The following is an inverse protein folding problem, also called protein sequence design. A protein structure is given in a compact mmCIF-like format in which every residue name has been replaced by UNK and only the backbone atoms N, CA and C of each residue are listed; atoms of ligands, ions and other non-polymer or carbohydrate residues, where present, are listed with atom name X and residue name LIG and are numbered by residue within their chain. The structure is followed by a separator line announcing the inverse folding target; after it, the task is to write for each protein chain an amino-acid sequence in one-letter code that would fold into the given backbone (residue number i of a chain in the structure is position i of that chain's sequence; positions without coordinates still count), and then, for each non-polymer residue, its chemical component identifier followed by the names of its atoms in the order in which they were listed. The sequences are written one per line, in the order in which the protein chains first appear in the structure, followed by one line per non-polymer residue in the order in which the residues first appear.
data_IF_112932669364
#
_entry.id   IF_112932669364
#
_cell.length_a   1.000
_cell.length_b   1.000
_cell.length_c   1.000
_cell.angle_alpha   90.00
_cell.angle_beta   90.00
_cell.angle_gamma   90.00
#
_symmetry.space_group_name_H-M   'P 1'
#
loop_
_entity.id
_entity.type
_entity.pdbx_description
1 polymer ?
#
# COMPACT_ATOMS: atom_id res chain seq x y z
N UNK A 1 25.12 -5.08 -27.23
CA UNK A 1 24.12 -6.03 -26.03
C UNK A 1 24.05 -5.03 -25.04
N UNK A 2 25.23 -3.49 -24.38
CA UNK A 2 24.84 -3.60 -23.16
C UNK A 2 24.36 -1.82 -23.51
N UNK A 3 23.74 -1.50 -24.76
CA UNK A 3 22.65 -0.53 -24.57
C UNK A 3 21.24 -0.60 -24.59
N UNK A 4 20.88 -2.41 -24.36
CA UNK A 4 19.58 -2.44 -24.12
C UNK A 4 19.27 -2.38 -22.69
N UNK A 5 19.81 -3.10 -22.08
CA UNK A 5 20.04 -3.46 -20.46
C UNK A 5 20.11 -1.68 -19.94
N UNK A 6 20.60 -0.84 -20.93
CA UNK A 6 20.32 0.58 -20.04
C UNK A 6 19.09 1.27 -19.80
N UNK A 7 18.32 1.24 -21.25
CA UNK A 7 16.99 1.56 -22.10
C UNK A 7 16.00 1.14 -20.76
N UNK A 8 15.93 -0.37 -20.47
CA UNK A 8 14.96 -0.89 -19.45
C UNK A 8 15.27 0.12 -18.39
N UNK A 9 16.09 -0.14 -17.78
CA UNK A 9 16.54 0.53 -16.41
C UNK A 9 16.51 1.58 -16.23
N UNK A 10 16.28 2.65 -17.64
CA UNK A 10 15.56 4.32 -17.57
C UNK A 10 14.46 4.62 -17.81
N UNK A 11 13.66 3.54 -18.58
CA UNK A 11 12.33 3.44 -18.42
C UNK A 11 11.42 3.07 -17.14
N UNK A 12 11.89 1.64 -16.42
CA UNK A 12 11.54 1.86 -15.12
C UNK A 12 11.76 2.94 -13.92
N UNK A 13 13.22 3.45 -14.12
CA UNK A 13 13.07 4.71 -13.04
C UNK A 13 12.70 5.59 -13.24
N UNK A 14 12.16 6.13 -14.59
CA UNK A 14 10.74 7.16 -14.88
C UNK A 14 9.83 6.49 -14.56
N UNK A 15 9.47 5.45 -15.04
CA UNK A 15 8.10 4.88 -14.21
C UNK A 15 7.61 5.31 -13.14
N UNK A 16 8.81 5.13 -12.04
CA UNK A 16 8.75 4.66 -10.32
C UNK A 16 8.62 6.31 -10.61
N UNK A 17 8.98 7.44 -10.88
CA UNK A 17 9.56 8.70 -10.41
C UNK A 17 7.90 9.63 -10.59
N UNK A 18 7.66 9.27 -12.17
CA UNK A 18 6.51 9.33 -12.66
C UNK A 18 5.32 9.15 -11.54
N UNK A 19 5.47 8.01 -11.13
CA UNK A 19 4.10 7.54 -10.21
C UNK A 19 4.36 8.30 -8.91
N UNK A 20 5.92 8.61 -8.17
CA UNK A 20 5.85 9.06 -6.98
C UNK A 20 5.82 10.84 -7.46
N UNK A 21 5.89 11.45 -8.70
CA UNK A 21 5.21 12.80 -8.82
C UNK A 21 3.66 12.90 -9.64
N UNK A 22 3.58 12.22 -9.74
CA UNK A 22 1.63 11.78 -9.20
C UNK A 22 1.07 11.77 -8.21
N UNK A 23 1.59 10.84 -7.81
CA UNK A 23 0.75 10.96 -6.12
C UNK A 23 1.19 12.31 -5.11
N UNK A 24 1.93 13.37 -5.23
CA UNK A 24 1.99 14.49 -5.10
C UNK A 24 0.87 15.83 -5.33
N UNK A 25 0.41 15.17 -6.53
CA UNK A 25 -0.41 16.00 -6.90
C UNK A 25 -1.44 16.19 -6.81
N UNK A 26 -1.95 14.85 -6.27
CA UNK A 26 -3.63 14.31 -6.28
C UNK A 26 -3.93 15.05 -4.87
N UNK A 27 -4.77 16.35 -4.52
CA UNK A 27 -5.41 16.37 -3.90
C UNK A 27 -6.86 16.29 -3.76
N UNK A 28 -6.54 15.12 -3.86
CA UNK A 28 -8.06 14.26 -3.82
C UNK A 28 -8.87 14.06 -2.55
N UNK A 29 -9.92 13.56 -2.13
CA UNK A 29 -10.98 13.44 -0.98
C UNK A 29 -9.72 12.08 -0.12
N UNK A 30 -11.02 11.71 0.76
CA UNK A 30 -10.41 10.50 1.63
C UNK A 30 -10.30 9.03 0.49
N UNK A 31 -10.79 8.70 -0.29
CA UNK A 31 -10.64 7.72 -1.21
C UNK A 31 -9.60 7.75 -2.28
N UNK A 32 -8.79 8.67 -2.90
CA UNK A 32 -7.47 8.99 -3.34
C UNK A 32 -6.65 8.76 -2.45
N UNK A 33 -6.42 8.90 -0.73
CA UNK A 33 -5.62 8.82 0.03
C UNK A 33 -5.99 7.43 0.25
N UNK A 34 -7.05 6.61 0.49
CA UNK A 34 -6.89 5.43 0.75
C UNK A 34 -6.55 4.69 -0.75
N UNK A 35 -6.78 4.80 -1.70
CA UNK A 35 -5.88 4.40 -2.92
C UNK A 35 -4.30 4.38 -3.03
N UNK A 36 -4.08 5.60 -2.72
CA UNK A 36 -2.68 5.81 -2.16
C UNK A 36 -1.71 4.58 -1.77
N UNK A 37 -2.88 4.62 -0.36
CA UNK A 37 -2.14 3.78 0.79
C UNK A 37 -1.61 2.24 0.37
N UNK A 38 -3.02 1.38 -0.45
CA UNK A 38 -2.94 0.64 -1.66
C UNK A 38 -1.71 0.13 -2.47
N UNK A 39 -1.72 1.40 -3.21
CA UNK A 39 -0.62 1.34 -4.22
C UNK A 39 0.84 1.35 -3.52
N UNK A 40 0.93 2.10 -2.33
CA UNK A 40 2.05 2.16 -1.40
C UNK A 40 2.39 1.00 -1.26
N UNK A 41 1.45 -0.15 -0.67
CA UNK A 41 1.72 -1.72 -0.25
C UNK A 41 2.20 -2.08 -1.25
N UNK A 42 1.81 -1.86 -2.64
CA UNK A 42 1.66 -2.89 -3.92
C UNK A 42 3.27 -2.31 -4.26
N UNK A 43 4.04 -1.42 -4.23
CA UNK A 43 5.49 -0.62 -4.28
C UNK A 43 6.16 -1.06 -3.28
N UNK A 44 5.93 -1.61 -1.88
CA UNK A 44 6.69 -1.32 -1.08
C UNK A 44 7.59 0.16 -0.25
N UNK A 45 6.54 1.42 -0.74
CA UNK A 45 6.69 2.34 -0.22
C UNK A 45 6.58 2.53 0.78
N UNK A 46 7.41 2.50 2.10
CA UNK A 46 7.55 2.89 3.37
C UNK A 46 6.91 4.14 3.79
N UNK A 47 8.07 5.37 2.80
CA UNK A 47 8.14 6.49 2.84
C UNK A 47 6.49 7.04 2.61
N UNK A 48 6.10 6.66 1.51
CA UNK A 48 4.42 7.03 1.13
C UNK A 48 3.31 6.16 2.25
N UNK A 49 3.84 5.27 2.92
CA UNK A 49 2.71 5.11 3.96
C UNK A 49 2.99 5.60 5.27
N UNK A 50 4.09 5.95 5.37
CA UNK A 50 4.77 6.83 6.60
C UNK A 50 3.84 8.17 6.55
N UNK A 51 3.47 9.12 5.19
CA UNK A 51 3.42 10.31 4.77
C UNK A 51 1.81 10.35 4.96
N UNK A 52 0.93 8.49 4.57
CA UNK A 52 -0.50 9.02 4.70
C UNK A 52 -0.93 8.39 5.60
N UNK A 53 -0.01 8.39 6.74
CA UNK A 53 -1.14 7.80 8.19
C UNK A 53 -0.57 8.84 9.10
N UNK A 54 -1.01 9.16 9.99
CA UNK A 54 -1.10 10.18 11.15
C UNK A 54 0.09 10.01 12.25
N UNK A 55 0.93 10.27 12.91
CA UNK A 55 1.34 10.38 13.80
C UNK A 55 0.93 9.30 15.06
N UNK A 56 -0.11 9.44 15.48
CA UNK A 56 -1.05 8.77 16.60
C UNK A 56 -1.56 7.44 15.81
N UNK A 57 -1.25 7.07 14.78
CA UNK A 57 -1.54 5.74 13.79
C UNK A 57 -1.97 4.59 14.96
N UNK A 58 -2.89 4.19 14.73
CA UNK A 58 -3.26 2.50 15.27
C UNK A 58 -3.85 1.72 14.33
N UNK A 59 -3.62 0.46 13.90
CA UNK A 59 -4.09 -0.65 12.92
C UNK A 59 -4.50 -1.42 14.24
N UNK A 60 -5.81 -2.51 13.56
CA UNK A 60 -6.12 -3.20 14.54
C UNK A 60 -6.45 -4.15 13.21
N UNK A 61 -5.69 -5.60 13.32
CA UNK A 61 -5.48 -6.37 12.40
C UNK A 61 -6.14 -7.58 13.00
N UNK A 62 -7.59 -7.42 12.29
CA UNK A 62 -8.55 -9.41 12.82
C UNK A 62 -8.11 -10.59 11.73
N UNK A 63 -7.80 -11.38 12.45
CA UNK A 63 -7.56 -13.06 11.80
C UNK A 63 -7.79 -14.11 12.20
N UNK A 64 -7.81 -14.99 11.80
CA UNK A 64 -8.52 -16.35 12.57
C UNK A 64 -7.78 -16.60 13.81
N UNK A 65 -6.90 -16.59 13.96
CA UNK A 65 -5.77 -15.98 14.98
C UNK A 65 -5.59 -15.29 16.58
N UNK A 66 -6.25 -14.00 16.14
CA UNK A 66 -6.52 -13.06 17.09
C UNK A 66 -6.53 -11.42 16.28
N UNK A 67 -6.67 -10.84 17.29
CA UNK A 67 -6.32 -9.30 16.90
C UNK A 67 -4.72 -9.12 16.84
N UNK A 68 -4.43 -8.07 16.13
CA UNK A 68 -3.00 -7.32 15.78
C UNK A 68 -3.15 -6.18 16.25
N UNK A 69 -2.27 -5.95 17.22
CA UNK A 69 -2.67 -4.22 17.01
C UNK A 69 -1.13 -3.37 16.39
N UNK A 70 -1.22 -2.24 15.67
CA UNK A 70 0.33 -1.55 15.10
C UNK A 70 0.10 0.00 14.89
N UNK A 71 1.18 0.34 15.43
CA UNK A 71 1.47 1.92 15.33
C UNK A 71 2.03 1.91 14.35
N UNK A 72 2.30 3.55 13.56
CA UNK A 72 2.77 3.91 12.76
C UNK A 72 4.38 2.95 11.75
N UNK A 73 5.18 2.77 13.11
CA UNK A 73 6.72 2.52 13.19
C UNK A 73 6.70 0.98 12.92
N UNK A 74 5.31 0.41 13.56
CA UNK A 74 5.55 -1.07 13.22
C UNK A 74 5.02 -1.57 11.84
N UNK A 75 3.62 -0.74 11.02
CA UNK A 75 2.98 -0.64 9.99
C UNK A 75 4.76 -0.18 8.83
N UNK A 76 5.47 0.32 9.29
CA UNK A 76 6.23 0.65 8.33
C UNK A 76 7.13 -0.38 8.08
N UNK A 77 7.74 -0.74 9.27
CA UNK A 77 8.26 -2.33 8.86
C UNK A 77 7.47 -3.68 8.57
N UNK A 78 6.16 -3.43 8.50
CA UNK A 78 5.35 -4.76 7.75
C UNK A 78 5.26 -4.40 6.79
N UNK A 79 5.61 -3.39 5.96
CA UNK A 79 5.64 -2.90 4.79
C UNK A 79 6.99 -3.08 4.39
N UNK A 80 7.92 -2.48 4.73
CA UNK A 80 8.98 -3.59 4.68
C UNK A 80 9.23 -5.37 4.53
N UNK A 81 9.10 -5.69 5.51
CA UNK A 81 9.20 -6.91 5.06
C UNK A 81 8.53 -7.75 4.18
N UNK A 82 7.33 -7.42 3.99
CA UNK A 82 6.34 -7.82 3.17
C UNK A 82 6.87 -7.21 1.49
N UNK A 83 7.57 -6.16 1.13
CA UNK A 83 8.22 -6.00 0.22
C UNK A 83 9.44 -6.83 -0.08
N UNK A 84 10.32 -7.47 0.83
CA UNK A 84 10.91 -8.15 0.68
C UNK A 84 11.04 -9.75 0.58
N UNK A 85 9.64 -10.44 1.47
CA UNK A 85 8.91 -11.43 1.06
C UNK A 85 8.40 -11.90 -0.26
N UNK A 86 7.67 -10.95 -0.48
CA UNK A 86 6.92 -11.02 -2.23
C UNK A 86 7.20 -10.27 -2.99
N UNK A 87 7.30 -10.80 -3.87
CA UNK A 87 7.61 -9.86 -5.27
C UNK A 87 6.08 -9.83 -6.23
N UNK A 88 5.93 -8.91 -6.85
CA UNK A 88 5.04 -8.83 -7.86
C UNK A 88 3.37 -8.29 -7.24
N UNK A 89 3.54 -7.80 -5.89
CA UNK A 89 2.71 -7.71 -5.17
C UNK A 89 1.30 -6.75 -5.95
N UNK A 90 0.13 -6.90 -5.70
CA UNK A 90 -0.76 -6.32 -6.58
C UNK A 90 -1.94 -6.56 -5.58
N UNK A 91 -2.58 -5.14 -5.25
CA UNK A 91 -4.07 -4.77 -5.02
C UNK A 91 -4.93 -4.26 -6.21
N UNK A 92 -5.88 -5.38 -6.14
CA UNK A 92 -7.20 -4.95 -7.17
C UNK A 92 -8.50 -4.86 -5.89
N UNK A 93 -8.84 -3.24 -6.54
CA UNK A 93 -9.89 -2.64 -5.41
C UNK A 93 -11.37 -2.97 -6.14
N UNK A 94 -12.01 -3.49 -5.08
CA UNK A 94 -13.36 -4.11 -5.91
C UNK A 94 -14.06 -2.86 -5.70
N UNK A 95 -14.35 -2.64 -4.10
CA UNK A 95 -15.04 -1.51 -4.03
C UNK A 95 -14.39 -0.74 -2.70
N UNK A 96 -14.74 0.70 -2.93
CA UNK A 96 -14.48 1.74 -2.07
C UNK A 96 -15.48 2.65 -1.69
N UNK A 97 -15.59 2.59 -0.60
CA UNK A 97 -16.69 3.58 0.13
C UNK A 97 -16.33 4.74 1.23
N UNK A 98 -16.76 5.76 0.83
CA UNK A 98 -16.65 6.72 1.78
C UNK A 98 -17.75 7.44 2.63
N UNK A 99 -17.52 7.29 3.88
CA UNK A 99 -18.78 8.06 4.51
C UNK A 99 -18.24 8.53 5.94
N UNK A 100 -18.31 9.93 5.98
CA UNK A 100 -18.21 10.72 7.41
C UNK A 100 -16.30 10.57 8.07
N UNK A 101 -16.02 10.58 7.40
CA UNK A 101 -14.05 10.64 7.51
C UNK A 101 -13.80 9.07 7.58
N UNK A 102 -14.25 8.35 7.01
CA UNK A 102 -14.26 6.59 7.10
C UNK A 102 -14.34 5.81 5.69
N UNK A 103 -13.16 5.53 4.74
CA UNK A 103 -13.28 4.85 3.38
C UNK A 103 -13.24 3.21 3.82
N UNK A 104 -14.64 2.50 3.46
CA UNK A 104 -14.46 1.11 3.36
C UNK A 104 -13.81 0.65 1.83
N UNK A 105 -12.86 -0.37 2.10
CA UNK A 105 -11.94 -1.37 0.58
C UNK A 105 -12.28 -2.61 1.13
N UNK A 106 -12.81 -2.97 0.20
CA UNK A 106 -12.84 -4.48 -0.73
C UNK A 106 -11.84 -4.69 -1.44
N UNK A 107 -10.57 -6.06 -1.38
CA UNK A 107 -9.96 -5.75 -1.93
C UNK A 107 -9.18 -7.45 -1.94
N UNK A 108 -8.92 -7.85 -3.17
CA UNK A 108 -7.77 -8.86 -3.32
C UNK A 108 -6.54 -8.33 -3.72
N UNK A 109 -5.55 -9.00 -2.78
CA UNK A 109 -3.81 -8.78 -2.95
C UNK A 109 -3.29 -10.09 -3.53
N UNK A 110 -2.90 -10.07 -4.87
CA UNK A 110 -1.90 -10.45 -5.51
C UNK A 110 -0.36 -10.91 -4.90
N UNK A 111 -0.05 -11.80 -4.85
CA UNK A 111 1.26 -11.65 -4.28
C UNK A 111 2.26 -13.01 -5.09
N UNK A 112 3.63 -13.05 -5.16
CA UNK A 112 4.00 -14.33 -5.51
C UNK A 112 5.63 -14.69 -4.24
N UNK A 113 5.35 -15.44 -3.91
CA UNK A 113 6.83 -15.55 -2.58
C UNK A 113 8.01 -15.65 -3.27
N UNK A 114 8.89 -14.63 -2.38
CA UNK A 114 10.07 -13.96 -3.35
C UNK A 114 11.41 -15.57 -3.41
N UNK A 115 10.84 -16.55 -2.40
CA UNK A 115 12.00 -17.97 -1.62
C UNK A 115 11.37 -18.77 -2.73
N UNK A 116 10.29 -19.06 -2.98
CA UNK A 116 9.34 -20.22 -3.14
C UNK A 116 8.92 -20.09 -4.54
N UNK A 117 8.73 -18.54 -5.16
CA UNK A 117 8.00 -18.83 -6.30
C UNK A 117 6.74 -19.00 -6.09
N UNK A 118 6.28 -19.15 -5.36
CA UNK A 118 4.79 -19.67 -5.59
C UNK A 118 3.89 -18.53 -5.44
N UNK A 119 2.70 -18.38 -6.27
CA UNK A 119 1.51 -17.08 -6.72
C UNK A 119 0.55 -17.39 -5.24
N UNK A 120 0.06 -17.15 -4.66
CA UNK A 120 -1.28 -16.37 -3.59
C UNK A 120 -1.84 -15.19 -3.86
N UNK A 121 -3.46 -15.48 -3.17
CA UNK A 121 -3.98 -14.11 -3.26
C UNK A 121 -4.63 -14.23 -1.92
N UNK A 122 -4.80 -13.15 -1.87
CA UNK A 122 -5.89 -13.12 -0.38
C UNK A 122 -7.21 -12.26 -0.51
N UNK A 123 -8.20 -12.29 -0.37
CA UNK A 123 -9.28 -11.46 0.01
C UNK A 123 -9.63 -10.66 1.45
N UNK A 124 -9.78 -9.31 1.25
CA UNK A 124 -9.75 -8.46 2.49
C UNK A 124 -10.87 -7.40 2.63
N UNK A 125 -11.23 -6.72 3.93
CA UNK A 125 -11.74 -5.93 4.05
C UNK A 125 -11.14 -4.72 4.87
N UNK A 126 -10.53 -3.87 4.19
CA UNK A 126 -9.97 -2.76 5.37
C UNK A 126 -10.85 -1.39 5.64
N UNK A 127 -11.32 -1.22 6.67
CA UNK A 127 -11.56 0.48 6.99
C UNK A 127 -10.58 1.53 7.17
N UNK A 128 -10.60 2.42 6.46
CA UNK A 128 -9.20 3.30 6.84
C UNK A 128 -10.49 4.83 7.68
N UNK A 129 -10.19 5.06 8.89
CA UNK A 129 -10.18 6.23 9.74
C UNK A 129 -9.43 7.07 9.36
N UNK A 130 -9.92 8.55 9.25
CA UNK A 130 -8.71 9.65 8.82
C UNK A 130 -9.22 10.38 10.04
N UNK A 131 -8.06 11.15 10.40
CA UNK A 131 -7.97 12.82 11.11
C UNK A 131 -7.55 13.78 9.84
N UNK A 132 -8.33 14.33 9.74
CA UNK A 132 -8.29 15.29 8.57
C UNK A 132 -8.28 14.76 7.31
N UNK A 133 -6.53 15.17 6.99
CA UNK A 133 -5.80 14.01 5.22
C UNK A 133 -5.33 13.22 5.70
N UNK A 134 -5.11 12.64 7.23
CA UNK A 134 -4.20 11.45 7.14
C UNK A 134 -5.00 10.20 7.63
N UNK A 135 -4.55 8.70 7.72
CA UNK A 135 -5.30 7.87 8.12
C UNK A 135 -4.69 7.61 9.27
N UNK A 136 -5.80 7.57 10.24
CA UNK A 136 -5.28 7.41 11.68
C UNK A 136 -5.42 5.81 12.49
N UNK A 137 -6.62 5.41 11.85
CA UNK A 137 -6.35 3.71 12.16
C UNK A 137 -6.54 2.84 10.47
#
# INVERSE_FOLDING_TARGET
MKRLALKVGAAVLAAVILRRLGRHLHHGGHEDAARAYFDAWSDGDADAIRDLVSDDYQAHVHTLEGTDERDADELVSVVESHAEAFSQVDYDLHEVISHNGCVAVRATMHACHEETGKDGEIDGIAILRFDGDRIAE
#
